data_IF_352161936917
#
_entry.id   IF_352161936917
#
_cell.length_a   1.000
_cell.length_b   1.000
_cell.length_c   1.000
_cell.angle_alpha   90.00
_cell.angle_beta   90.00
_cell.angle_gamma   90.00
#
_symmetry.space_group_name_H-M   'P 1'
#
loop_
_entity.id
_entity.type
_entity.pdbx_description
1 polymer ?
#
# COMPACT_ATOMS: atom_id res chain seq x y z
N UNK A 1 17.02 -8.63 11.09
CA UNK A 1 17.72 -10.44 11.44
C UNK A 1 16.41 -10.99 10.65
N UNK A 2 16.66 -12.06 9.97
CA UNK A 2 15.47 -12.77 9.76
C UNK A 2 15.35 -14.26 11.24
N UNK A 3 13.95 -14.32 11.32
CA UNK A 3 13.29 -15.16 12.92
C UNK A 3 13.60 -16.77 11.85
N UNK A 4 13.74 -17.43 12.81
CA UNK A 4 13.67 -19.00 11.75
C UNK A 4 12.43 -18.89 11.73
N UNK A 5 11.48 -18.88 12.31
CA UNK A 5 10.04 -19.29 11.52
C UNK A 5 9.10 -18.20 11.00
N UNK A 6 10.27 -17.28 10.22
CA UNK A 6 9.88 -16.57 9.16
C UNK A 6 10.26 -17.28 7.43
N UNK A 7 9.41 -17.02 6.43
CA UNK A 7 9.84 -17.56 5.43
C UNK A 7 9.87 -16.58 4.30
N UNK A 8 11.18 -16.42 3.77
CA UNK A 8 11.64 -15.47 2.92
C UNK A 8 12.22 -16.10 1.82
N UNK A 9 11.29 -15.98 0.30
CA UNK A 9 11.89 -16.63 -0.62
C UNK A 9 13.57 -16.43 -1.01
N UNK A 10 14.05 -17.51 -1.82
CA UNK A 10 15.72 -16.94 -1.53
C UNK A 10 15.87 -16.14 -2.82
N UNK A 11 15.20 -15.92 -4.22
CA UNK A 11 15.07 -14.49 -4.56
C UNK A 11 14.70 -13.02 -4.17
N UNK A 12 14.30 -13.19 -2.56
CA UNK A 12 14.06 -12.08 -2.40
C UNK A 12 15.41 -11.08 -2.08
N UNK A 13 15.15 -9.62 -1.89
CA UNK A 13 16.26 -8.98 -1.84
C UNK A 13 16.06 -8.27 -0.54
N UNK A 14 16.57 -8.64 0.64
CA UNK A 14 16.27 -7.81 1.82
C UNK A 14 17.44 -7.22 1.93
N UNK A 15 17.56 -6.09 2.73
CA UNK A 15 18.96 -5.24 3.69
C UNK A 15 18.56 -5.35 4.18
N UNK A 16 19.86 -6.00 4.97
CA UNK A 16 21.13 -6.62 5.96
C UNK A 16 20.30 -6.36 7.44
N UNK A 17 20.02 -4.63 7.43
CA UNK A 17 19.56 -4.08 8.57
C UNK A 17 18.05 -4.07 8.70
N UNK A 18 17.85 -4.96 7.82
CA UNK A 18 15.56 -5.26 8.03
C UNK A 18 15.24 -5.97 8.96
N UNK A 19 14.36 -5.91 9.40
CA UNK A 19 13.82 -6.55 10.69
C UNK A 19 12.88 -7.22 10.12
N UNK A 20 12.61 -8.46 10.23
CA UNK A 20 11.60 -9.80 10.19
C UNK A 20 11.18 -10.46 10.69
N UNK A 21 10.25 -10.00 11.27
CA UNK A 21 9.27 -10.82 12.53
C UNK A 21 9.02 -12.53 12.23
N UNK A 22 8.68 -13.18 13.24
CA UNK A 22 8.10 -14.68 12.69
C UNK A 22 6.75 -14.53 12.03
N UNK A 23 6.90 -15.71 11.72
CA UNK A 23 5.27 -16.29 10.80
C UNK A 23 5.05 -14.37 9.23
N UNK A 24 6.17 -14.10 9.16
CA UNK A 24 5.92 -13.22 7.81
C UNK A 24 6.54 -14.55 6.82
N UNK A 25 5.76 -14.35 5.64
CA UNK A 25 5.90 -14.83 4.27
C UNK A 25 6.38 -13.75 3.48
N UNK A 26 7.59 -13.89 2.79
CA UNK A 26 7.68 -12.94 1.73
C UNK A 26 8.78 -13.89 0.10
N UNK A 27 7.32 -13.16 -0.56
CA UNK A 27 7.73 -14.06 -2.07
C UNK A 27 8.92 -13.71 -3.29
N UNK A 28 8.99 -14.57 -4.02
CA UNK A 28 10.22 -14.33 -4.45
C UNK A 28 9.61 -12.97 -5.65
N UNK A 29 11.16 -12.26 -6.02
CA UNK A 29 11.49 -10.84 -6.71
C UNK A 29 10.83 -10.12 -5.71
N UNK A 30 10.63 -10.18 -4.43
CA UNK A 30 10.67 -8.95 -3.27
C UNK A 30 11.57 -8.23 -2.66
N UNK A 31 11.54 -6.71 -3.39
CA UNK A 31 12.60 -6.05 -2.66
C UNK A 31 12.24 -5.65 -1.12
N UNK A 32 13.37 -5.45 -0.58
CA UNK A 32 13.11 -4.86 1.29
C UNK A 32 14.09 -3.66 1.51
N UNK A 33 13.51 -2.63 1.40
CA UNK A 33 15.10 -1.57 1.70
C UNK A 33 15.56 -1.71 3.36
N UNK A 34 16.84 -0.86 3.54
CA UNK A 34 17.56 -0.64 4.88
C UNK A 34 16.76 -0.10 6.09
N UNK A 35 16.47 -0.42 7.01
CA UNK A 35 15.63 -0.37 8.20
C UNK A 35 14.44 -0.58 8.43
N UNK A 36 14.03 -1.27 7.33
CA UNK A 36 12.63 -1.21 7.35
C UNK A 36 12.43 -2.98 8.21
N UNK A 37 11.05 -2.22 9.17
CA UNK A 37 10.33 -3.30 9.80
C UNK A 37 9.27 -4.30 9.80
N UNK A 38 9.17 -5.13 9.21
CA UNK A 38 7.93 -5.88 8.70
C UNK A 38 7.57 -7.07 10.01
N UNK A 39 6.07 -6.87 10.68
CA UNK A 39 5.76 -7.52 12.18
C UNK A 39 5.38 -8.63 11.53
N UNK A 40 4.76 -9.11 12.56
CA UNK A 40 4.59 -10.72 12.54
C UNK A 40 3.36 -10.80 11.38
N UNK A 41 3.16 -12.01 10.79
CA UNK A 41 2.57 -12.39 10.15
C UNK A 41 1.69 -11.96 8.96
N UNK A 42 3.18 -11.07 8.68
CA UNK A 42 2.83 -10.16 7.31
C UNK A 42 2.85 -11.00 5.96
N UNK A 43 2.38 -10.74 5.09
CA UNK A 43 2.37 -11.68 3.67
C UNK A 43 2.75 -10.31 2.55
N UNK A 44 3.69 -10.96 1.89
CA UNK A 44 4.87 -9.93 0.84
C UNK A 44 4.48 -10.63 -0.11
N UNK A 45 3.52 -10.37 -1.25
CA UNK A 45 3.78 -11.36 -2.18
C UNK A 45 4.72 -11.22 -3.54
N UNK A 46 4.67 -11.40 -4.48
CA UNK A 46 5.61 -11.48 -5.75
C UNK A 46 5.71 -9.88 -6.17
N UNK A 47 6.80 -9.44 -7.04
CA UNK A 47 6.86 -8.33 -7.19
C UNK A 47 6.90 -6.86 -6.12
N UNK A 48 6.58 -7.13 -5.15
CA UNK A 48 6.64 -6.12 -4.01
C UNK A 48 8.01 -5.34 -4.01
N UNK A 49 8.03 -3.92 -3.94
CA UNK A 49 9.17 -3.14 -4.05
C UNK A 49 8.89 -1.86 -2.59
N UNK A 50 9.72 -2.68 -1.66
CA UNK A 50 9.59 -1.49 -0.05
C UNK A 50 10.59 -0.95 0.40
N UNK A 51 10.48 0.44 0.46
CA UNK A 51 11.47 1.29 0.37
C UNK A 51 12.50 1.21 1.85
N UNK A 52 12.77 2.23 2.36
CA UNK A 52 13.41 2.35 3.63
C UNK A 52 12.77 2.50 4.84
N UNK A 53 13.38 2.27 6.03
CA UNK A 53 12.62 2.58 7.00
C UNK A 53 11.20 2.49 7.18
N UNK A 54 10.74 1.56 6.47
CA UNK A 54 9.07 1.43 6.42
C UNK A 54 8.50 0.53 7.93
N UNK A 55 7.47 1.11 8.09
CA UNK A 55 6.95 -0.07 9.19
C UNK A 55 6.06 -0.74 8.65
N UNK A 56 5.41 -2.17 8.96
CA UNK A 56 4.42 -2.74 8.29
C UNK A 56 4.00 -3.78 9.64
N UNK A 57 2.83 -3.57 9.64
CA UNK A 57 2.22 -4.11 10.69
C UNK A 57 1.78 -5.16 10.55
N UNK A 58 1.15 -5.96 11.87
CA UNK A 58 0.90 -7.38 11.51
C UNK A 58 -0.72 -7.60 11.01
N UNK A 59 -0.63 -8.61 10.26
CA UNK A 59 -1.72 -9.14 9.24
C UNK A 59 -1.86 -8.26 8.02
N UNK A 60 -0.83 -6.95 7.79
CA UNK A 60 -1.00 -6.83 6.36
C UNK A 60 -0.73 -7.87 4.98
N UNK A 61 -1.31 -7.24 4.15
CA UNK A 61 -1.22 -8.57 3.17
C UNK A 61 -0.95 -7.56 1.43
N UNK A 62 0.15 -7.39 1.22
CA UNK A 62 0.94 -6.13 -0.13
C UNK A 62 1.05 -7.36 -0.92
N UNK A 63 0.67 -6.96 -2.17
CA UNK A 63 1.11 -7.19 -3.61
C UNK A 63 0.40 -8.34 -3.87
N UNK A 64 -1.03 -8.75 -3.46
CA UNK A 64 -2.34 -9.27 -3.72
C UNK A 64 -2.81 -9.15 -4.93
N UNK A 65 -2.79 -10.27 -6.04
CA UNK A 65 -3.72 -9.95 -7.03
C UNK A 65 -5.18 -9.53 -7.17
N UNK A 66 -4.98 -8.25 -8.30
CA UNK A 66 -6.41 -7.53 -8.47
C UNK A 66 -7.69 -8.12 -8.13
N UNK A 67 -8.64 -7.34 -7.65
CA UNK A 67 -9.89 -7.79 -7.62
C UNK A 67 -10.33 -7.62 -8.50
N UNK A 68 -9.99 -7.56 -9.94
CA UNK A 68 -10.86 -7.18 -11.28
C UNK A 68 -10.60 -8.38 -12.01
N UNK A 69 -11.74 -9.05 -12.68
CA UNK A 69 -11.88 -10.04 -13.08
C UNK A 69 -11.38 -9.97 -14.48
N UNK A 70 -10.72 -8.72 -15.39
CA UNK A 70 -10.25 -8.92 -16.33
C UNK A 70 -8.37 -9.02 -15.79
N UNK A 71 -8.08 -9.46 -14.59
CA UNK A 71 -7.07 -9.83 -14.73
C UNK A 71 -6.80 -11.51 -15.08
N UNK A 72 -5.64 -11.29 -16.34
CA UNK A 72 -5.23 -12.50 -16.64
C UNK A 72 -3.62 -13.20 -16.18
N UNK A 73 -3.23 -12.29 -15.19
CA UNK A 73 -2.11 -13.27 -14.63
C UNK A 73 -0.70 -12.15 -15.00
N UNK A 74 -0.91 -10.83 -15.55
CA UNK A 74 0.33 -10.02 -16.02
C UNK A 74 1.09 -9.55 -14.58
N UNK A 75 2.78 -9.62 -15.45
CA UNK A 75 3.98 -9.78 -14.04
C UNK A 75 3.94 -7.79 -13.60
N UNK A 76 2.47 -7.46 -12.65
CA UNK A 76 2.82 -6.44 -12.53
C UNK A 76 2.84 -6.24 -10.96
N UNK A 77 3.75 -4.81 -10.27
CA UNK A 77 4.05 -5.03 -8.91
C UNK A 77 3.15 -3.82 -8.14
N UNK A 78 3.82 -3.51 -6.78
CA UNK A 78 3.56 -2.61 -5.63
C UNK A 78 4.76 -1.94 -5.62
N UNK A 79 5.12 -0.77 -5.79
CA UNK A 79 5.89 0.09 -5.22
C UNK A 79 5.44 1.38 -3.87
N UNK A 80 6.08 0.85 -3.06
CA UNK A 80 6.54 1.70 -1.53
C UNK A 80 6.99 2.68 -0.93
N UNK A 81 7.05 3.59 -1.36
CA UNK A 81 8.29 4.70 -0.64
C UNK A 81 8.82 5.11 0.45
N UNK A 82 9.95 5.95 0.88
CA UNK A 82 10.52 5.38 2.09
C UNK A 82 9.88 6.09 3.32
N UNK A 83 10.30 5.71 4.69
CA UNK A 83 9.57 5.95 5.90
C UNK A 83 8.09 5.75 5.88
N UNK A 84 7.41 4.94 4.75
CA UNK A 84 5.80 4.97 5.09
C UNK A 84 5.14 3.71 6.22
N UNK A 85 4.47 4.16 6.80
CA UNK A 85 3.89 3.09 7.55
C UNK A 85 2.83 2.03 6.99
N UNK A 86 2.85 1.45 7.37
CA UNK A 86 1.31 0.56 7.16
C UNK A 86 0.79 -0.07 8.22
N UNK A 87 -0.60 0.01 8.64
CA UNK A 87 -0.83 -0.60 9.59
C UNK A 87 -1.72 -1.74 9.82
N UNK A 88 -2.01 -2.02 10.57
CA UNK A 88 -2.87 -3.33 10.92
C UNK A 88 -3.51 -3.78 9.41
N UNK A 89 -3.31 -4.98 9.15
CA UNK A 89 -4.73 -5.80 8.47
C UNK A 89 -5.13 -4.61 7.12
N UNK A 90 -3.85 -4.41 6.41
CA UNK A 90 -3.75 -3.27 5.16
C UNK A 90 -3.88 -4.08 4.30
N UNK A 91 -4.84 -4.13 3.39
CA UNK A 91 -4.53 -4.98 1.76
C UNK A 91 -4.27 -3.90 0.80
N UNK A 92 -3.30 -4.12 -0.29
CA UNK A 92 -2.80 -3.42 -1.47
C UNK A 92 -2.95 -4.63 -2.77
N UNK A 93 -3.19 -4.33 -4.00
CA UNK A 93 -3.65 -5.13 -4.71
C UNK A 93 -2.23 -4.37 -5.39
N UNK A 94 -1.67 -5.23 -6.42
CA UNK A 94 -0.88 -4.91 -7.71
C UNK A 94 -1.54 -4.34 -8.90
N UNK A 95 -0.96 -3.66 -9.31
CA UNK A 95 -1.03 -3.48 -11.09
C UNK A 95 -2.07 -4.38 -11.54
N UNK A 96 -2.61 -3.46 -13.10
CA UNK A 96 -3.09 -4.23 -14.01
C UNK A 96 -2.16 -4.29 -15.04
N UNK A 97 -2.48 -4.74 -16.41
CA UNK A 97 -1.94 -4.13 -17.80
C UNK A 97 -1.93 -2.86 -17.74
N UNK A 98 -3.08 -1.83 -17.29
CA UNK A 98 -3.36 -0.46 -17.55
C UNK A 98 -1.62 0.34 -17.39
N UNK A 99 -2.05 0.15 -15.91
CA UNK A 99 -0.62 0.85 -15.36
C UNK A 99 0.72 -0.46 -14.86
N UNK A 100 0.62 -1.04 -15.05
CA UNK A 100 1.85 -2.12 -14.91
C UNK A 100 2.12 -2.29 -12.96
N UNK A 101 1.57 -0.79 -12.42
CA UNK A 101 1.92 -0.87 -10.99
C UNK A 101 0.74 -0.40 -9.97
N UNK A 102 0.63 -0.52 -8.81
CA UNK A 102 0.56 0.34 -7.85
C UNK A 102 1.23 1.10 -7.17
N UNK A 103 1.27 2.29 -6.82
CA UNK A 103 2.62 3.19 -6.48
C UNK A 103 1.58 4.16 -4.43
N UNK A 104 2.17 3.78 -3.75
CA UNK A 104 2.46 4.47 -2.70
C UNK A 104 3.58 5.20 -2.65
N UNK A 105 3.43 6.76 -2.02
CA UNK A 105 5.06 7.82 -2.34
C UNK A 105 5.28 7.41 -0.58
N UNK A 106 6.14 8.58 -0.16
CA UNK A 106 6.91 8.34 1.09
C UNK A 106 6.29 9.11 1.88
N UNK A 107 6.35 8.33 3.31
CA UNK A 107 5.82 9.53 4.33
C UNK A 107 4.78 8.84 4.93
N UNK A 108 4.31 8.20 4.06
CA UNK A 108 2.28 8.11 4.32
C UNK A 108 2.23 7.21 5.08
N UNK A 109 1.02 7.62 6.12
CA UNK A 109 0.46 6.60 6.91
C UNK A 109 -0.98 5.83 6.70
N UNK A 110 -0.48 4.64 6.45
CA UNK A 110 -2.36 3.46 5.44
C UNK A 110 -2.39 3.17 7.46
N UNK A 111 -3.71 3.85 7.99
CA UNK A 111 -4.04 3.23 9.12
C UNK A 111 -4.49 1.51 8.72
N UNK A 112 -4.97 0.91 10.02
CA UNK A 112 -5.83 -0.78 9.99
C UNK A 112 -6.87 -0.54 9.13
N UNK A 113 -7.00 -1.92 8.24
CA UNK A 113 -7.76 -1.87 7.51
C UNK A 113 -7.87 -1.07 6.25
N UNK A 114 -6.80 -0.51 5.87
CA UNK A 114 -7.47 0.14 4.56
C UNK A 114 -6.89 -0.41 3.58
N UNK A 115 -8.01 -0.60 2.63
CA UNK A 115 -7.81 -1.18 1.03
C UNK A 115 -7.25 -0.27 0.48
N UNK A 116 -6.36 -0.44 -0.35
CA UNK A 116 -5.94 -0.42 -2.15
C UNK A 116 -5.97 -1.17 -2.35
N UNK A 117 -6.98 -0.78 -4.01
CA UNK A 117 -7.18 -1.71 -5.07
C UNK A 117 -6.12 -1.06 -6.34
N UNK A 118 -5.80 -1.98 -7.32
CA UNK A 118 -4.94 -1.96 -8.72
C UNK A 118 -5.13 -0.38 -8.85
N UNK A 119 -3.76 -0.58 -9.70
CA UNK A 119 -3.32 0.28 -10.52
C UNK A 119 -3.46 2.20 -9.69
N UNK A 120 -3.54 1.90 -8.27
CA UNK A 120 -4.05 3.22 -7.41
C UNK A 120 -2.52 4.21 -7.32
N UNK A 121 -2.12 5.17 -7.59
CA UNK A 121 -0.99 6.67 -7.35
C UNK A 121 -0.96 6.96 -6.18
N UNK A 122 -0.82 6.77 -5.29
CA UNK A 122 -0.84 7.70 -3.75
C UNK A 122 0.45 8.61 -3.65
N UNK A 123 0.15 9.93 -3.61
CA UNK A 123 1.39 10.71 -3.57
C UNK A 123 2.20 10.55 -2.04
N UNK A 124 3.16 11.54 -1.61
CA UNK A 124 3.65 11.46 -0.95
C UNK A 124 2.97 12.36 0.83
N UNK A 125 3.41 11.67 2.13
CA UNK A 125 2.78 11.76 3.00
C UNK A 125 0.89 12.05 3.45
N UNK A 126 0.22 11.14 2.34
CA UNK A 126 -0.69 10.92 2.34
C UNK A 126 -1.11 10.20 3.81
N UNK A 127 -2.42 10.11 4.45
CA UNK A 127 -2.74 9.77 5.80
C UNK A 127 -3.86 9.09 4.80
N UNK A 128 -4.47 8.11 5.24
CA UNK A 128 -5.83 7.18 4.67
C UNK A 128 -5.98 6.77 6.21
N UNK A 129 -7.04 7.14 6.97
CA UNK A 129 -7.82 6.82 8.21
C UNK A 129 -8.26 5.38 8.26
N UNK A 130 -8.86 4.78 8.85
CA UNK A 130 -8.94 3.20 9.44
C UNK A 130 -10.37 3.04 8.25
N UNK A 131 -10.30 1.48 8.10
CA UNK A 131 -11.50 1.20 6.88
C UNK A 131 -11.57 2.32 5.50
N UNK A 132 -10.16 3.30 5.64
CA UNK A 132 -10.82 3.35 4.24
C UNK A 132 -10.42 2.10 3.14
N UNK A 133 -11.80 2.45 1.89
CA UNK A 133 -11.35 1.75 0.95
C UNK A 133 -11.42 2.55 -0.43
N UNK A 134 -10.06 2.35 -1.04
CA UNK A 134 -9.74 3.15 -2.51
C UNK A 134 -10.19 1.73 -3.60
N UNK A 135 -10.90 2.14 -4.68
CA UNK A 135 -11.27 1.23 -5.52
C UNK A 135 -10.50 1.46 -6.80
N UNK A 136 -9.94 0.60 -8.02
CA UNK A 136 -8.91 0.93 -8.70
C UNK A 136 -8.81 2.47 -9.68
N UNK A 137 -7.51 2.39 -10.05
CA UNK A 137 -7.19 3.94 -11.03
C UNK A 137 -7.63 5.13 -9.88
N UNK A 138 -7.15 4.78 -8.79
CA UNK A 138 -7.22 6.56 -7.73
C UNK A 138 -6.23 7.31 -7.83
N UNK A 139 -5.88 8.57 -8.19
CA UNK A 139 -5.07 8.87 -8.04
C UNK A 139 -5.34 10.07 -6.35
N UNK A 140 -4.41 10.36 -5.69
CA UNK A 140 -4.06 11.10 -4.31
C UNK A 140 -3.25 11.71 -4.48
N UNK A 141 -3.26 13.11 -4.67
CA UNK A 141 -1.72 14.05 -4.07
C UNK A 141 -1.31 13.85 -3.25
N UNK A 142 -0.40 14.69 -3.23
CA UNK A 142 0.62 14.99 -1.89
C UNK A 142 0.11 15.41 -0.27
N UNK A 143 0.15 15.17 0.70
CA UNK A 143 -0.62 15.75 1.34
C UNK A 143 -1.87 15.52 2.25
N UNK A 144 -2.63 15.28 0.93
CA UNK A 144 -4.21 14.39 1.13
C UNK A 144 -4.09 13.69 2.68
N UNK A 145 -5.85 13.88 2.91
CA UNK A 145 -5.76 13.62 4.46
C UNK A 145 -7.60 12.69 4.12
N UNK A 146 -7.60 11.50 4.06
CA UNK A 146 -8.66 10.76 4.07
C UNK A 146 -9.21 10.18 5.76
N UNK A 147 -10.26 10.96 6.29
CA UNK A 147 -10.70 10.27 7.52
C UNK A 147 -11.18 8.77 7.54
N UNK A 148 -11.90 8.19 8.38
CA UNK A 148 -11.61 6.85 8.26
C UNK A 148 -13.46 6.67 7.88
N UNK A 149 -13.32 5.42 7.55
CA UNK A 149 -14.76 4.49 7.01
C UNK A 149 -14.95 5.23 5.63
N UNK A 150 -13.64 5.97 4.93
CA UNK A 150 -13.95 6.88 3.56
C UNK A 150 -14.24 5.53 2.44
N UNK A 151 -15.53 5.87 0.99
CA UNK A 151 -14.84 4.82 -0.03
C UNK A 151 -14.52 5.62 -0.98
N UNK A 152 -13.96 5.21 -2.16
CA UNK A 152 -13.54 6.27 -2.99
C UNK A 152 -13.69 5.31 -4.52
N UNK A 153 -14.71 6.16 -5.25
CA UNK A 153 -15.12 5.51 -6.23
C UNK A 153 -13.83 5.33 -7.63
N UNK A 154 -13.56 4.33 -8.41
CA UNK A 154 -12.51 3.97 -9.26
C UNK A 154 -12.37 5.63 -10.44
N UNK A 155 -11.32 5.63 -10.59
CA UNK A 155 -10.49 6.89 -11.52
C UNK A 155 -10.74 7.95 -10.43
N UNK A 156 -11.65 8.24 -9.62
CA UNK A 156 -11.48 9.52 -8.25
C UNK A 156 -10.42 9.98 -8.29
N UNK A 157 -9.75 11.19 -8.90
CA UNK A 157 -8.86 12.12 -8.20
C UNK A 157 -8.70 13.23 -7.26
N UNK A 158 -7.99 12.89 -6.12
CA UNK A 158 -8.04 13.84 -4.89
C UNK A 158 -6.60 15.13 -5.37
N UNK A 159 -6.90 15.90 -5.48
CA UNK A 159 -5.62 16.96 -5.32
C UNK A 159 -4.97 16.98 -3.87
N UNK A 160 -3.84 17.68 -4.16
CA UNK A 160 -3.21 17.23 -3.00
C UNK A 160 -3.32 18.54 -1.86
N UNK A 161 -3.23 18.11 -0.56
CA UNK A 161 -3.94 18.90 0.38
C UNK A 161 -5.16 18.96 0.73
N UNK A 162 -5.84 18.13 -0.21
CA UNK A 162 -7.40 17.60 0.63
C UNK A 162 -7.67 17.08 1.80
N UNK A 163 -8.52 17.16 2.05
CA UNK A 163 -9.27 16.53 3.39
C UNK A 163 -10.69 16.16 3.15
N UNK A 164 -10.92 14.97 3.45
CA UNK A 164 -11.96 14.17 3.26
C UNK A 164 -12.42 13.56 4.77
N UNK A 165 -13.61 14.38 5.01
CA UNK A 165 -14.50 14.05 6.36
C UNK A 165 -14.42 12.46 6.09
N UNK A 166 -14.39 11.73 7.69
CA UNK A 166 -14.86 10.45 7.61
C UNK A 166 -16.34 9.71 7.33
N UNK A 167 -16.17 8.65 6.76
CA UNK A 167 -17.51 8.25 6.57
C UNK A 167 -18.00 8.67 5.04
N UNK A 168 -17.15 9.74 4.55
CA UNK A 168 -17.77 10.26 2.85
C UNK A 168 -17.52 8.82 2.00
N UNK A 169 -18.31 8.83 1.06
CA UNK A 169 -18.75 7.92 -0.56
C UNK A 169 -18.10 9.16 -1.26
N UNK A 170 -16.81 9.54 -1.79
CA UNK A 170 -15.95 10.06 -2.71
C UNK A 170 -16.46 9.65 -4.05
N UNK A 171 -17.40 10.14 -4.79
CA UNK A 171 -17.70 9.73 -6.19
C UNK A 171 -17.11 10.70 -7.22
N UNK A 172 -16.78 11.95 -7.11
CA UNK A 172 -16.12 12.66 -8.16
C UNK A 172 -14.82 13.43 -7.64
N UNK A 173 -13.98 13.73 -8.57
CA UNK A 173 -12.70 14.44 -8.35
C UNK A 173 -12.73 15.73 -6.96
N UNK A 174 -11.95 15.39 -6.08
CA UNK A 174 -11.44 16.71 -5.32
C UNK A 174 -10.42 17.58 -5.44
N UNK A 175 -10.94 19.12 -5.75
CA UNK A 175 -9.42 19.80 -5.94
C UNK A 175 -8.64 20.22 -4.96
N UNK A 176 -7.10 20.48 -5.17
CA UNK A 176 -6.23 20.52 -4.15
C UNK A 176 -7.02 21.37 -3.15
N UNK A 177 -6.60 21.69 -1.90
CA UNK A 177 -6.96 22.56 -0.66
C UNK A 177 -8.06 22.42 -0.47
N UNK A 178 -9.05 21.63 -0.80
CA UNK A 178 -10.39 21.23 -0.35
C UNK A 178 -10.90 20.48 0.76
N UNK A 179 -11.99 20.70 1.35
CA UNK A 179 -11.99 20.15 2.68
C UNK A 179 -13.75 19.38 2.10
N UNK A 180 -14.00 18.31 1.62
CA UNK A 180 -15.52 17.85 1.57
C UNK A 180 -15.54 16.29 2.93
#
# INVERSE_FOLDING_TARGET
MNQPLAYVHPQARIAKNAVIEPFVNIERNVEVGEGTWIGSNVTIMEGVKIGKNCKIFPGAVIGAIPQDLKYAGEDTIVEIGDNTTIREFVTINRGTSESWKTVIGQSCLLMAYVHIAHDCFIGERVILGNATNLAGHIHIGDWAILGGICAVHQFVKIGAHAYIGGGSLVRKDIPPYTKA
#
